data_IF_463051070258
#
_entry.id   IF_463051070258
#
_cell.length_a   1.000
_cell.length_b   1.000
_cell.length_c   1.000
_cell.angle_alpha   90.00
_cell.angle_beta   90.00
_cell.angle_gamma   90.00
#
_symmetry.space_group_name_H-M   'P 1'
#
loop_
_entity.id
_entity.type
_entity.pdbx_description
1 polymer ?
#
# COMPACT_ATOMS: atom_id res chain seq x y z
N UNK A 1 4.11 -7.30 -8.41
CA UNK A 1 4.63 -6.85 -9.47
C UNK A 1 4.02 -4.99 -9.13
N UNK A 2 3.12 -4.57 -9.29
CA UNK A 2 2.35 -2.73 -9.59
C UNK A 2 2.41 -2.74 -7.29
N UNK A 3 1.50 -3.24 -7.01
CA UNK A 3 1.48 -3.39 -5.81
C UNK A 3 2.77 -3.27 -4.13
N UNK A 4 3.20 -4.56 -4.77
CA UNK A 4 4.84 -4.13 -4.39
C UNK A 4 5.88 -3.53 -4.67
N UNK A 5 5.45 -3.33 -5.91
CA UNK A 5 6.74 -2.14 -6.02
C UNK A 5 6.29 -0.47 -5.27
N UNK A 6 5.03 -0.32 -5.41
CA UNK A 6 4.67 0.60 -4.25
C UNK A 6 4.81 0.00 -2.63
N UNK A 7 4.88 -0.86 -2.33
CA UNK A 7 4.92 -1.00 -0.79
C UNK A 7 6.15 -0.99 -0.95
N UNK A 8 7.19 -1.93 -1.63
CA UNK A 8 8.79 -1.66 -1.31
C UNK A 8 9.14 -0.07 -1.26
N UNK A 9 8.95 0.65 -1.96
CA UNK A 9 9.08 2.22 -2.11
C UNK A 9 9.21 2.96 -0.87
N UNK A 10 7.69 2.59 -0.13
CA UNK A 10 6.87 3.28 1.42
C UNK A 10 7.83 2.80 2.48
N UNK A 11 8.10 1.45 2.31
CA UNK A 11 9.04 1.13 3.11
C UNK A 11 10.85 1.61 3.31
N UNK A 12 10.93 1.62 2.19
CA UNK A 12 12.61 2.60 2.06
C UNK A 12 12.39 3.94 2.62
N UNK A 13 11.11 4.92 1.85
CA UNK A 13 10.90 5.97 2.37
C UNK A 13 10.53 6.13 4.12
N UNK A 14 9.72 5.11 4.44
CA UNK A 14 10.39 5.05 5.41
C UNK A 14 11.40 5.01 6.30
N UNK A 15 12.32 4.06 6.09
CA UNK A 15 13.23 3.54 6.73
C UNK A 15 14.32 5.29 6.51
N UNK A 16 14.45 5.67 5.45
CA UNK A 16 15.39 6.89 4.83
C UNK A 16 14.70 8.25 6.33
N UNK A 17 13.62 7.94 6.49
CA UNK A 17 13.45 8.90 7.58
C UNK A 17 13.51 8.40 9.17
N UNK A 18 13.83 7.46 9.45
CA UNK A 18 14.66 7.11 10.65
C UNK A 18 13.35 6.57 11.31
N UNK A 19 12.12 5.51 10.44
CA UNK A 19 11.00 4.82 11.03
C UNK A 19 11.95 3.18 11.18
N UNK A 20 11.83 2.73 12.40
CA UNK A 20 11.78 0.60 12.67
C UNK A 20 10.51 -0.04 11.39
N UNK A 21 10.72 -0.66 10.41
CA UNK A 21 9.83 -1.11 9.72
C UNK A 21 9.75 -2.67 9.76
N UNK A 22 9.05 -3.07 9.87
CA UNK A 22 8.65 -4.84 9.97
C UNK A 22 7.79 -4.74 8.35
N UNK A 23 7.90 -5.12 8.01
CA UNK A 23 6.80 -5.54 6.13
C UNK A 23 5.98 -6.70 6.71
N UNK A 24 5.08 -6.73 6.08
CA UNK A 24 3.63 -7.84 5.72
C UNK A 24 3.84 -8.78 7.51
N UNK A 25 3.52 -7.84 8.36
CA UNK A 25 3.30 -8.47 10.20
C UNK A 25 2.05 -9.36 10.01
N UNK A 26 2.14 -10.28 10.70
CA UNK A 26 0.59 -10.90 10.89
C UNK A 26 -0.09 -10.81 11.88
N UNK A 27 -1.32 -10.67 12.41
CA UNK A 27 -1.97 -10.20 13.61
C UNK A 27 -3.09 -11.31 13.33
N UNK A 28 -3.37 -11.95 15.00
CA UNK A 28 -4.31 -12.70 14.76
C UNK A 28 -5.68 -12.06 15.21
N UNK A 29 -6.73 -12.06 15.09
CA UNK A 29 -7.70 -11.64 15.70
C UNK A 29 -9.04 -12.18 15.81
N UNK A 30 -9.93 -12.33 16.56
CA UNK A 30 -10.99 -13.24 15.98
C UNK A 30 -12.11 -13.01 15.08
N UNK A 31 -11.92 -11.78 14.36
CA UNK A 31 -12.64 -11.39 13.13
C UNK A 31 -11.43 -11.87 11.47
N UNK A 32 -10.52 -12.43 12.25
CA UNK A 32 -9.91 -13.12 10.96
C UNK A 32 -8.17 -12.48 10.84
N UNK A 33 -7.59 -13.02 10.43
CA UNK A 33 -5.86 -12.40 10.17
C UNK A 33 -6.04 -11.03 9.72
N UNK A 34 -5.08 -9.89 10.42
CA UNK A 34 -4.72 -8.46 9.60
C UNK A 34 -3.21 -9.19 9.53
N UNK A 35 -3.03 -8.51 7.74
CA UNK A 35 -1.62 -8.76 7.38
C UNK A 35 -1.62 -6.92 6.38
N UNK A 36 -1.11 -5.82 7.14
CA UNK A 36 -1.12 -4.69 6.91
C UNK A 36 0.66 -4.77 5.62
N UNK A 37 0.56 -4.36 5.15
CA UNK A 37 2.08 -4.59 4.11
C UNK A 37 3.27 -3.89 4.74
N UNK A 38 3.22 -2.95 5.80
CA UNK A 38 4.15 -2.07 6.47
C UNK A 38 3.82 -1.75 8.03
N UNK A 39 4.40 -2.10 8.95
CA UNK A 39 3.99 -1.39 10.62
C UNK A 39 5.62 -0.69 10.07
N UNK A 40 4.95 0.49 10.79
CA UNK A 40 6.63 1.53 10.60
C UNK A 40 6.54 2.13 12.06
N UNK A 41 7.50 2.30 12.70
CA UNK A 41 7.53 2.86 14.19
C UNK A 41 8.78 4.14 14.47
N UNK A 42 7.99 5.00 14.83
CA UNK A 42 9.19 6.00 15.05
C UNK A 42 8.91 6.55 16.01
N UNK A 43 9.86 6.96 17.53
CA UNK A 43 9.38 7.67 18.46
C UNK A 43 8.25 6.93 18.98
N UNK A 44 7.43 7.59 19.99
CA UNK A 44 5.93 6.86 20.50
C UNK A 44 4.79 6.64 19.22
N UNK A 45 5.22 6.80 17.93
CA UNK A 45 4.36 6.54 17.13
C UNK A 45 4.15 5.66 16.42
N UNK A 46 3.17 4.79 15.46
CA UNK A 46 3.10 4.08 14.70
C UNK A 46 1.99 3.75 13.50
N UNK A 47 2.86 3.65 12.46
CA UNK A 47 2.20 3.73 11.26
C UNK A 47 1.17 2.52 10.74
N UNK A 48 0.45 2.31 10.62
CA UNK A 48 -0.03 0.61 9.89
C UNK A 48 -0.10 1.49 8.18
N UNK A 49 0.35 0.97 7.78
CA UNK A 49 0.34 1.10 6.31
C UNK A 49 -0.32 0.16 4.90
N UNK A 50 -0.70 0.50 4.70
CA UNK A 50 -1.40 -0.39 3.11
C UNK A 50 -1.81 0.27 2.37
N UNK A 51 -0.93 -0.69 1.11
CA UNK A 51 -1.12 -0.32 -0.52
C UNK A 51 -1.97 -0.82 -1.24
N UNK A 52 -2.65 -0.25 -2.30
CA UNK A 52 -3.12 -1.01 -3.09
C UNK A 52 -3.55 0.10 -4.54
N UNK A 53 -3.84 -0.88 -5.61
CA UNK A 53 -3.51 -0.55 -6.86
C UNK A 53 -4.98 -0.68 -7.29
N UNK A 54 -6.02 -0.26 -7.65
CA UNK A 54 -7.59 -0.13 -7.90
C UNK A 54 -7.81 0.22 -9.04
N UNK A 55 -8.83 -0.27 -9.89
CA UNK A 55 -8.74 -0.40 -11.19
C UNK A 55 -9.60 1.09 -11.41
N UNK A 56 -9.77 1.63 -12.85
CA UNK A 56 -9.97 2.79 -13.08
C UNK A 56 -11.32 3.57 -12.79
N UNK A 57 -12.44 2.51 -12.75
CA UNK A 57 -13.85 2.63 -12.59
C UNK A 57 -13.88 2.51 -11.06
N UNK A 58 -12.54 2.54 -9.91
CA UNK A 58 -13.21 2.59 -8.53
C UNK A 58 -12.34 4.05 -7.93
N UNK A 59 -13.66 4.33 -7.40
CA UNK A 59 -13.74 5.63 -6.25
C UNK A 59 -12.59 5.13 -5.84
N UNK A 60 -11.83 6.06 -5.68
CA UNK A 60 -10.35 6.26 -5.13
C UNK A 60 -10.29 6.15 -3.45
N UNK A 61 -10.75 7.36 -3.01
CA UNK A 61 -11.19 7.90 -1.86
C UNK A 61 -11.94 6.52 -0.83
N UNK A 62 -13.21 6.06 -1.78
CA UNK A 62 -14.15 5.30 -1.24
C UNK A 62 -13.21 4.12 -0.81
N UNK A 63 -12.26 3.92 -1.77
CA UNK A 63 -11.12 2.72 -1.93
C UNK A 63 -10.31 2.61 -0.27
N UNK A 64 -9.39 4.04 -0.69
CA UNK A 64 -8.35 4.49 0.49
C UNK A 64 -9.36 4.15 2.24
N UNK A 65 -10.63 4.59 2.18
CA UNK A 65 -11.04 4.89 2.91
C UNK A 65 -11.70 3.20 4.18
N UNK A 66 -11.90 2.55 2.75
CA UNK A 66 -12.29 1.03 2.98
C UNK A 66 -11.03 0.39 3.72
N UNK A 67 -9.71 0.57 3.01
CA UNK A 67 -8.74 0.18 4.03
C UNK A 67 -8.15 0.87 4.92
N UNK A 68 -8.39 2.04 5.61
CA UNK A 68 -8.20 2.66 6.90
C UNK A 68 -9.17 1.32 7.25
N UNK A 69 -10.46 1.93 7.39
CA UNK A 69 -11.40 0.73 8.44
C UNK A 69 -11.26 -0.55 8.80
N UNK A 70 -10.66 -1.12 7.77
CA UNK A 70 -10.49 -2.28 7.60
C UNK A 70 -9.39 -2.88 8.53
N UNK A 71 -8.69 -1.87 9.19
CA UNK A 71 -7.52 -2.14 9.84
C UNK A 71 -7.97 -0.81 11.47
N UNK A 72 -8.56 -0.02 11.49
CA UNK A 72 -8.92 0.98 12.14
C UNK A 72 -9.58 0.77 13.58
N UNK A 73 -10.63 -0.02 12.90
CA UNK A 73 -12.23 -0.54 13.81
C UNK A 73 -12.37 -2.21 13.92
N UNK A 74 -10.60 -1.62 14.97
CA UNK A 74 -10.04 -3.05 14.82
C UNK A 74 -9.61 -3.28 16.50
N UNK A 75 -10.58 -3.67 17.70
CA UNK A 75 -9.75 -3.18 18.67
C UNK A 75 -8.66 -4.25 19.17
N UNK A 76 -8.49 -5.22 18.43
CA UNK A 76 -7.62 -6.73 18.63
C UNK A 76 -6.36 -6.26 18.30
N UNK A 77 -6.13 -5.69 17.18
CA UNK A 77 -4.95 -5.15 16.56
C UNK A 77 -4.77 -4.15 16.91
N UNK A 78 -5.46 -2.98 17.55
CA UNK A 78 -5.05 -1.55 18.19
C UNK A 78 -4.11 -1.81 20.08
N UNK A 79 -4.81 -3.63 20.30
CA UNK A 79 -3.91 -3.88 21.46
C UNK A 79 -2.96 -4.82 21.30
N UNK A 80 -2.76 -5.49 20.42
CA UNK A 80 -1.77 -6.61 19.87
C UNK A 80 -0.21 -5.49 19.35
N UNK A 81 -0.61 -3.91 18.99
CA UNK A 81 0.12 -3.32 18.47
C UNK A 81 0.65 -2.15 19.39
N UNK A 82 -0.09 -1.92 20.35
CA UNK A 82 0.04 -1.15 21.45
C UNK A 82 1.13 -1.98 22.94
N UNK A 83 0.59 -3.42 22.54
CA UNK A 83 1.41 -4.17 23.36
C UNK A 83 2.99 -4.63 22.51
N UNK A 84 2.92 -4.50 21.66
CA UNK A 84 4.18 -5.05 20.33
C UNK A 84 5.67 -3.54 20.81
N UNK A 85 4.41 -2.08 20.66
CA UNK A 85 5.55 -1.46 20.88
C UNK A 85 5.28 -0.14 21.89
N UNK A 86 4.49 -0.53 23.07
CA UNK A 86 4.47 0.21 23.89
C UNK A 86 3.42 1.63 24.16
N UNK A 87 3.10 1.93 22.79
CA UNK A 87 2.00 3.26 22.50
C UNK A 87 0.90 2.99 21.95
N UNK A 88 0.10 3.80 22.52
CA UNK A 88 -1.25 4.03 22.10
C UNK A 88 -1.32 4.78 20.30
N UNK A 89 -0.39 5.32 20.47
CA UNK A 89 -1.02 6.52 18.88
C UNK A 89 -0.01 5.76 17.69
N UNK A 90 -1.57 4.99 16.88
CA UNK A 90 -1.38 4.18 16.26
C UNK A 90 -1.97 4.77 14.95
N UNK A 91 -1.43 5.38 13.64
CA UNK A 91 -2.00 6.04 12.58
C UNK A 91 -2.24 5.01 11.46
N UNK A 92 -3.64 4.77 10.87
CA UNK A 92 -3.83 3.81 10.09
C UNK A 92 -3.79 4.76 8.43
N UNK A 93 -2.97 4.27 7.52
CA UNK A 93 -2.84 4.61 6.02
C UNK A 93 -3.16 3.85 5.06
N UNK A 94 -3.69 4.44 4.27
CA UNK A 94 -3.88 3.27 2.91
C UNK A 94 -3.51 4.34 2.00
N UNK A 95 -2.65 3.69 1.27
CA UNK A 95 -2.22 4.04 -0.50
C UNK A 95 -2.19 3.63 -1.43
N UNK A 96 -3.23 4.73 -2.07
CA UNK A 96 -4.25 3.85 -3.21
C UNK A 96 -4.06 4.80 -4.36
N UNK A 97 -3.73 4.24 -5.46
CA UNK A 97 -3.54 4.77 -6.71
C UNK A 97 -4.92 3.79 -7.37
N UNK A 98 -4.91 4.23 -8.69
CA UNK A 98 -5.39 3.85 -9.76
C UNK A 98 -4.22 2.91 -10.93
N UNK A 99 -5.07 2.06 -11.76
CA UNK A 99 -3.74 1.52 -13.02
C UNK A 99 -3.07 2.98 -13.46
N UNK A 100 -3.18 4.00 -14.02
CA UNK A 100 -2.73 4.81 -14.46
C UNK A 100 -1.95 5.70 -13.25
N UNK A 101 -1.60 5.40 -11.90
CA UNK A 101 -0.86 5.88 -11.21
C UNK A 101 -1.50 7.31 -10.42
N UNK A 102 -2.70 7.66 -10.49
CA UNK A 102 -3.37 8.55 -9.81
C UNK A 102 -3.34 8.02 -8.72
N UNK A 103 -3.65 9.67 -7.72
CA UNK A 103 -3.85 9.02 -6.25
C UNK A 103 -5.23 9.18 -5.75
N UNK A 104 -5.43 8.76 -4.39
CA UNK A 104 -6.47 9.29 -3.74
C UNK A 104 -6.15 10.03 -3.40
N UNK A 105 -6.66 11.22 -3.19
CA UNK A 105 -5.95 12.94 -2.43
C UNK A 105 -6.13 12.51 -1.53
N UNK A 106 -6.50 11.79 -0.10
CA UNK A 106 -6.68 11.49 1.46
C UNK A 106 -4.99 10.59 1.31
N UNK A 107 -4.89 9.93 0.62
CA UNK A 107 -3.89 9.18 0.73
C UNK A 107 -2.46 9.81 0.62
N UNK A 108 -2.16 10.63 -0.83
CA UNK A 108 -1.17 12.06 -0.71
C UNK A 108 -0.91 12.70 0.49
N UNK A 109 -2.23 13.35 0.86
CA UNK A 109 -2.09 14.26 1.63
C UNK A 109 -1.94 13.65 3.33
N UNK A 110 -2.46 12.69 2.97
CA UNK A 110 -2.05 11.59 4.67
C UNK A 110 0.07 11.65 4.66
N UNK A 111 0.67 10.81 3.58
CA UNK A 111 1.60 10.62 3.47
C UNK A 111 2.67 11.98 3.46
N UNK A 112 2.19 12.75 2.48
CA UNK A 112 3.13 13.92 2.05
C UNK A 112 2.69 15.31 3.25
N UNK A 113 1.67 15.46 3.88
CA UNK A 113 1.42 16.56 4.51
C UNK A 113 1.61 16.07 6.42
N UNK A 114 0.54 15.47 6.45
CA UNK A 114 0.48 14.79 7.85
C UNK A 114 1.42 13.89 8.31
N UNK A 115 1.92 12.96 7.77
CA UNK A 115 3.29 11.93 8.26
C UNK A 115 4.38 12.18 8.07
N UNK A 116 4.43 13.06 6.47
CA UNK A 116 5.83 13.31 5.61
C UNK A 116 6.65 11.97 5.28
N UNK A 117 5.81 11.16 5.48
CA UNK A 117 6.68 10.08 4.97
C UNK A 117 7.05 9.95 3.49
N UNK A 118 6.26 10.70 2.42
CA UNK A 118 6.60 11.31 1.64
C UNK A 118 6.99 12.67 0.95
N UNK A 119 7.82 13.26 0.55
CA UNK A 119 8.15 14.55 -0.41
C UNK A 119 6.88 14.59 -1.17
N UNK A 120 7.09 15.62 -1.79
CA UNK A 120 6.28 16.22 -3.09
C UNK A 120 6.86 15.43 -4.35
N UNK A 121 8.03 15.40 -4.38
CA UNK A 121 9.21 14.60 -5.26
C UNK A 121 8.51 12.94 -5.07
N UNK A 122 8.69 12.76 -4.21
CA UNK A 122 7.83 11.38 -3.96
C UNK A 122 7.10 10.68 -4.86
N UNK A 123 5.78 11.30 -4.82
CA UNK A 123 4.26 11.20 -5.16
C UNK A 123 4.64 10.49 -6.89
N UNK A 124 5.34 11.24 -7.95
CA UNK A 124 5.31 11.23 -8.80
C UNK A 124 6.11 10.13 -9.29
N UNK A 125 6.76 9.75 -8.49
CA UNK A 125 7.91 8.83 -8.55
C UNK A 125 7.60 7.21 -8.15
N UNK A 126 6.30 7.45 -7.46
CA UNK A 126 5.50 6.14 -6.89
C UNK A 126 4.55 5.90 -7.84
N UNK A 127 4.23 6.89 -8.43
CA UNK A 127 2.87 6.76 -9.73
C UNK A 127 3.69 6.05 -11.23
N UNK A 128 5.02 6.66 -11.59
CA UNK A 128 5.81 6.30 -12.45
C UNK A 128 6.02 4.59 -12.31
N UNK A 129 6.23 4.17 -10.96
CA UNK A 129 6.13 2.43 -10.81
C UNK A 129 4.98 1.81 -11.24
N UNK A 130 3.84 2.11 -10.52
CA UNK A 130 2.61 1.98 -11.05
C UNK A 130 2.18 1.62 -12.79
N UNK A 131 2.83 2.73 -13.40
CA UNK A 131 2.69 3.11 -14.82
C UNK A 131 4.01 2.16 -15.41
N UNK A 132 4.66 1.61 -14.50
CA UNK A 132 5.72 0.69 -15.68
C UNK A 132 5.18 -0.63 -14.94
N UNK A 133 4.43 -0.68 -13.74
CA UNK A 133 4.01 -1.84 -13.69
C UNK A 133 2.80 -2.30 -14.32
N UNK A 134 1.98 -1.34 -14.62
CA UNK A 134 0.78 -1.65 -15.95
C UNK A 134 1.13 -2.23 -17.11
N UNK A 135 2.49 -1.21 -17.58
CA UNK A 135 2.75 -1.50 -19.37
C UNK A 135 3.46 -2.69 -19.05
N UNK A 136 4.34 -3.07 -18.06
CA UNK A 136 4.66 -4.90 -17.84
C UNK A 136 3.47 -5.58 -17.82
N UNK A 137 2.90 -5.36 -17.33
CA UNK A 137 1.65 -6.58 -17.05
C UNK A 137 0.64 -6.86 -18.55
N UNK A 138 0.78 -5.50 -19.21
CA UNK A 138 0.22 -5.83 -20.88
C UNK A 138 0.72 -6.02 -21.51
N UNK A 139 1.95 -6.15 -21.88
CA UNK A 139 2.97 -6.67 -22.07
C UNK A 139 3.02 -8.33 -22.19
N UNK A 140 3.10 -8.29 -21.01
CA UNK A 140 2.93 -10.09 -20.43
C UNK A 140 1.90 -10.80 -20.95
N UNK A 141 0.56 -10.37 -21.06
CA UNK A 141 -0.43 -10.42 -21.18
C UNK A 141 -0.86 -10.68 -22.85
N UNK A 142 -0.34 -9.65 -24.02
CA UNK A 142 -0.46 -9.93 -24.75
C UNK A 142 0.17 -10.67 -25.55
N UNK A 143 1.59 -11.56 -24.49
CA UNK A 143 2.81 -12.23 -25.54
C UNK A 143 1.85 -13.42 -24.85
N UNK A 144 1.76 -13.36 -24.18
CA UNK A 144 0.68 -15.06 -23.54
C UNK A 144 -0.24 -15.16 -24.48
N UNK A 145 -1.33 -14.51 -25.11
CA UNK A 145 -2.51 -14.68 -25.76
C UNK A 145 -1.77 -14.93 -27.29
N UNK A 146 -1.12 -14.50 -27.45
CA UNK A 146 -0.61 -14.66 -29.17
C UNK A 146 0.29 -16.01 -29.13
N UNK A 147 0.72 -16.37 -27.90
CA UNK A 147 1.06 -18.20 -28.28
C UNK A 147 0.02 -18.66 -28.22
N UNK A 148 -1.57 -18.49 -27.85
CA UNK A 148 -2.71 -19.56 -27.86
C UNK A 148 -3.13 -19.70 -29.37
N UNK A 149 -2.90 -18.76 -30.41
CA UNK A 149 -3.37 -18.93 -31.52
C UNK A 149 -2.77 -19.46 -32.52
N UNK A 150 -1.42 -19.98 -32.27
CA UNK A 150 -0.75 -20.40 -33.40
C UNK A 150 -0.58 -22.06 -33.50
N UNK A 151 -1.55 -22.44 -32.70
CA UNK A 151 -1.28 -24.15 -32.39
C UNK A 151 -3.07 -24.80 -32.88
N UNK A 152 -3.29 -24.40 -34.14
CA UNK A 152 -4.68 -24.51 -34.77
C UNK A 152 -4.60 -24.48 -36.51
N UNK A 153 -3.06 -25.29 -36.84
CA UNK A 153 -3.51 -26.29 -38.43
C UNK A 153 -2.19 -27.60 -38.25
N UNK A 154 -3.53 -28.11 -38.22
CA UNK A 154 -3.23 -29.47 -39.05
C UNK A 154 -4.51 -29.77 -39.17
#
# INVERSE_FOLDING_TARGET
>A
MRHEAVANYLKRACENRGYEVVTEPLYKTAVGNRKPDIVARKNDKVLVIDAQVVGDAVDLDRANNRKISYYRDNIELDQQIQTKYGTPDISYLGVTLNLRGVWSAKSASDLVNKFKVLSRTDVPVVSTRVLIGTFASFTMFNRSTARATRDRRL
#
